data_IF_462399158554
#
_entry.id   IF_462399158554
#
_cell.length_a   1.000
_cell.length_b   1.000
_cell.length_c   1.000
_cell.angle_alpha   90.00
_cell.angle_beta   90.00
_cell.angle_gamma   90.00
#
_symmetry.space_group_name_H-M   'P 1'
#
loop_
_entity.id
_entity.type
_entity.pdbx_description
1 polymer ?
#
# COMPACT_ATOMS: atom_id res chain seq x y z
N UNK A 1 -17.57 -16.71 -0.27
CA UNK A 1 -16.23 -16.03 0.24
C UNK A 1 -16.83 -14.71 0.20
N UNK A 2 -16.91 -14.16 1.34
CA UNK A 2 -16.97 -12.53 1.38
C UNK A 2 -15.34 -11.86 1.33
N UNK A 3 -14.81 -11.69 0.78
CA UNK A 3 -14.17 -10.63 0.90
C UNK A 3 -14.52 -9.47 1.37
N UNK A 4 -13.73 -8.32 1.96
CA UNK A 4 -14.14 -6.88 2.41
C UNK A 4 -14.22 -6.36 0.70
N UNK A 5 -15.08 -5.60 0.82
CA UNK A 5 -15.23 -4.68 -0.14
C UNK A 5 -14.87 -3.05 -0.15
N UNK A 6 -15.00 -2.35 -0.72
CA UNK A 6 -14.05 -0.57 -0.50
C UNK A 6 -14.74 -0.31 -1.25
N UNK A 7 -15.41 1.10 -1.84
CA UNK A 7 -15.96 2.04 -2.43
C UNK A 7 -15.49 3.73 -2.09
N UNK A 8 -15.63 3.91 -3.29
CA UNK A 8 -14.92 5.71 -2.89
C UNK A 8 -13.77 5.80 -1.88
N UNK A 9 -14.43 6.46 -0.76
CA UNK A 9 -13.43 7.08 0.58
C UNK A 9 -13.32 5.97 1.35
N UNK A 10 -14.03 4.54 1.69
CA UNK A 10 -13.83 3.83 2.49
C UNK A 10 -12.48 3.16 2.91
N UNK A 11 -12.13 2.89 4.34
CA UNK A 11 -11.21 2.21 4.69
C UNK A 11 -11.14 1.35 5.91
N UNK A 12 -10.17 0.84 6.08
CA UNK A 12 -9.71 -0.11 7.48
C UNK A 12 -8.66 0.56 7.91
N UNK A 13 -9.03 1.44 9.16
CA UNK A 13 -7.52 1.40 10.20
C UNK A 13 -7.94 -0.05 11.08
N UNK A 14 -6.63 -0.18 11.24
CA UNK A 14 -5.89 -0.75 12.52
C UNK A 14 -5.01 0.11 13.81
N UNK A 15 -5.47 -0.08 14.97
CA UNK A 15 -4.13 0.05 15.49
C UNK A 15 -2.96 0.45 15.39
N UNK A 16 -1.90 1.28 15.85
CA UNK A 16 -0.65 0.98 15.13
C UNK A 16 0.06 -0.36 15.45
N UNK A 17 1.00 -0.58 14.07
CA UNK A 17 1.68 -1.83 14.09
C UNK A 17 3.26 -1.82 13.76
N UNK A 18 3.75 -1.97 14.90
CA UNK A 18 5.14 -2.04 15.11
C UNK A 18 5.84 -2.96 13.74
N UNK A 19 6.18 -2.09 12.61
CA UNK A 19 6.74 -2.67 11.46
C UNK A 19 8.38 -2.59 11.69
N UNK A 20 8.84 -3.63 12.39
CA UNK A 20 10.75 -3.77 12.48
C UNK A 20 11.28 -3.50 11.07
N UNK A 21 12.77 -3.21 11.07
CA UNK A 21 13.23 -3.37 9.68
C UNK A 21 12.98 -4.54 8.68
N UNK A 22 12.79 -5.43 9.01
CA UNK A 22 12.25 -6.55 8.15
C UNK A 22 10.86 -6.84 8.56
N UNK A 23 9.96 -5.95 7.61
CA UNK A 23 8.64 -6.81 7.93
C UNK A 23 8.35 -7.52 6.26
N UNK A 24 6.92 -8.50 6.38
CA UNK A 24 6.92 -9.21 4.81
C UNK A 24 5.20 -9.14 5.18
N UNK A 25 4.34 -8.36 3.85
CA UNK A 25 3.29 -7.99 4.19
C UNK A 25 2.83 -8.81 2.59
N UNK A 26 1.78 -9.63 2.73
CA UNK A 26 1.15 -10.56 1.88
C UNK A 26 -0.42 -9.66 1.81
N UNK A 27 -0.80 -8.92 0.52
CA UNK A 27 -2.02 -8.60 0.15
C UNK A 27 -2.75 -9.36 -0.99
N UNK A 28 -3.80 -9.41 -1.01
CA UNK A 28 -4.54 -10.32 -2.15
C UNK A 28 -5.99 -9.26 -2.33
N UNK A 29 -5.80 -8.89 -3.87
CA UNK A 29 -6.87 -7.88 -4.17
C UNK A 29 -7.42 -7.61 -5.88
N UNK A 30 -8.50 -7.41 -5.91
CA UNK A 30 -9.17 -7.37 -6.89
C UNK A 30 -9.69 -6.31 -7.41
N UNK A 31 -9.74 -5.49 -8.90
CA UNK A 31 -10.09 -4.29 -8.80
C UNK A 31 -10.33 -4.28 -10.73
N UNK A 32 -11.15 -3.14 -10.44
CA UNK A 32 -10.95 -2.58 -12.19
C UNK A 32 -10.63 -0.96 -12.12
N UNK A 33 -10.37 -0.78 -11.13
CA UNK A 33 -10.16 1.06 -11.16
C UNK A 33 -8.62 1.18 -10.67
N UNK A 34 -8.58 2.51 -12.22
CA UNK A 34 -7.25 2.28 -12.44
C UNK A 34 -6.30 2.95 -11.24
N UNK A 35 -6.84 3.87 -10.41
CA UNK A 35 -6.65 4.83 -9.49
C UNK A 35 -6.99 4.56 -7.77
N UNK A 36 -6.20 4.19 -7.25
CA UNK A 36 -6.57 3.68 -5.73
C UNK A 36 -5.14 3.45 -4.81
N UNK A 37 -5.92 3.39 -3.61
CA UNK A 37 -4.80 2.86 -2.51
C UNK A 37 -5.25 1.55 -1.76
N UNK A 38 -4.01 0.95 -1.71
CA UNK A 38 -4.35 -0.54 -1.42
C UNK A 38 -4.05 -0.57 0.25
N UNK A 39 -2.55 -0.23 0.44
CA UNK A 39 -2.23 -0.14 1.73
C UNK A 39 -1.11 1.19 1.96
N UNK A 40 -1.17 1.54 3.76
CA UNK A 40 -0.56 2.95 3.48
C UNK A 40 -0.61 2.60 5.23
N UNK A 41 1.08 2.62 5.53
CA UNK A 41 1.35 2.89 6.66
C UNK A 41 2.00 3.64 6.97
N UNK A 42 1.66 4.76 7.86
CA UNK A 42 2.84 5.82 8.93
C UNK A 42 3.04 5.84 10.24
N UNK A 43 4.01 6.38 11.27
CA UNK A 43 3.89 6.75 12.33
C UNK A 43 2.90 6.83 13.10
N UNK A 44 1.85 7.68 12.26
CA UNK A 44 0.68 8.15 12.67
C UNK A 44 0.70 9.40 13.84
N UNK A 45 0.46 10.05 14.67
CA UNK A 45 1.04 10.96 15.15
C UNK A 45 2.03 11.18 16.03
N UNK A 46 2.63 9.84 16.56
CA UNK A 46 3.56 9.98 17.28
C UNK A 46 5.20 10.50 16.46
N UNK A 47 5.85 11.89 16.59
CA UNK A 47 6.53 12.28 16.22
C UNK A 47 8.15 11.67 15.82
N UNK A 48 8.59 10.47 16.20
CA UNK A 48 9.57 10.15 16.22
C UNK A 48 10.16 9.32 15.02
N UNK A 49 9.44 9.65 14.24
CA UNK A 49 10.19 9.14 12.70
C UNK A 49 9.46 9.07 11.39
N UNK A 50 10.06 9.72 10.48
CA UNK A 50 9.75 9.83 8.93
C UNK A 50 9.76 8.64 8.22
N UNK A 51 9.09 7.95 8.98
CA UNK A 51 8.69 6.33 7.95
C UNK A 51 7.27 6.68 7.56
N UNK A 52 7.43 5.91 6.08
CA UNK A 52 5.83 5.57 5.57
C UNK A 52 6.02 4.62 4.41
N UNK A 53 5.11 3.85 4.07
CA UNK A 53 5.11 2.85 3.00
C UNK A 53 3.67 2.99 2.24
N UNK A 54 3.65 2.64 1.17
CA UNK A 54 1.87 3.15 0.29
C UNK A 54 2.29 2.10 -1.17
N UNK A 55 1.26 1.10 -1.00
CA UNK A 55 1.00 0.44 -2.20
C UNK A 55 -0.27 1.14 -2.75
N UNK A 56 -0.49 1.55 -3.95
CA UNK A 56 -1.42 1.68 -4.66
C UNK A 56 -1.28 1.17 -5.80
N UNK A 57 -2.31 2.01 -6.55
CA UNK A 57 -3.03 1.87 -7.98
C UNK A 57 -2.42 3.06 -8.82
N UNK A 58 -1.94 3.13 -10.09
CA UNK A 58 -1.59 4.69 -10.82
C UNK A 58 -2.07 4.14 -12.12
N UNK A 59 -2.58 4.82 -12.82
CA UNK A 59 -3.02 4.78 -14.28
C UNK A 59 -3.39 2.62 -14.84
N UNK A 60 -3.97 2.43 -13.81
CA UNK A 60 -3.72 0.99 -13.66
C UNK A 60 -2.66 -0.35 -13.18
N UNK A 61 -1.40 0.62 -13.30
CA UNK A 61 -0.42 -0.05 -12.85
C UNK A 61 -0.22 -0.25 -11.14
N UNK A 62 0.44 -1.44 -10.75
CA UNK A 62 1.15 -1.27 -9.06
C UNK A 62 2.28 -0.47 -8.64
N UNK A 63 1.91 0.10 -8.21
CA UNK A 63 3.16 0.90 -7.45
C UNK A 63 3.35 1.03 -6.16
N UNK A 64 4.30 1.35 -6.03
CA UNK A 64 5.06 1.40 -4.15
C UNK A 64 6.27 2.20 -3.78
N UNK A 65 5.63 2.90 -3.20
CA UNK A 65 6.48 4.15 -2.36
C UNK A 65 6.93 4.07 -0.78
N UNK A 66 8.02 4.16 -0.93
CA UNK A 66 8.44 4.14 0.43
C UNK A 66 9.42 5.34 1.46
N UNK A 67 9.40 5.65 2.34
CA UNK A 67 10.93 6.39 3.31
C UNK A 67 10.70 5.44 4.47
N UNK A 68 12.15 5.56 4.92
CA UNK A 68 12.71 5.09 6.15
C UNK A 68 13.25 5.79 7.20
N UNK A 69 13.47 6.65 6.57
CA UNK A 69 13.79 8.26 7.41
C UNK A 69 13.90 9.78 6.35
N UNK A 70 14.35 10.30 7.07
CA UNK A 70 13.79 12.05 6.64
C UNK A 70 14.93 11.70 5.58
N UNK A 71 16.60 11.30 5.66
CA UNK A 71 17.72 11.96 5.25
C UNK A 71 17.86 10.64 3.75
N UNK A 72 17.32 10.16 3.96
CA UNK A 72 17.16 8.75 2.43
C UNK A 72 16.29 9.32 1.81
N UNK A 73 14.98 10.15 2.24
CA UNK A 73 14.22 9.99 1.51
C UNK A 73 12.80 9.32 0.62
N UNK A 74 12.38 9.51 -0.38
CA UNK A 74 11.28 8.46 -0.86
C UNK A 74 11.90 7.93 -2.31
N UNK A 75 11.96 6.63 -1.90
CA UNK A 75 12.29 5.10 -2.59
C UNK A 75 10.97 5.25 -3.22
N UNK A 76 10.95 4.22 -5.29
CA UNK A 76 10.20 4.18 -5.86
C UNK A 76 10.59 2.95 -6.24
N UNK A 77 9.50 1.94 -6.20
CA UNK A 77 9.59 0.82 -6.99
C UNK A 77 8.30 0.68 -7.78
N UNK A 78 8.13 1.06 -9.25
CA UNK A 78 7.74 1.20 -10.02
C UNK A 78 7.45 -0.22 -10.70
N UNK A 79 5.62 -0.42 -10.75
CA UNK A 79 6.11 -1.71 -11.49
C UNK A 79 5.41 -1.77 -13.64
N UNK A 80 5.34 -1.93 -14.01
CA UNK A 80 4.56 -1.92 -15.30
C UNK A 80 3.78 -3.13 -15.49
N UNK A 81 3.00 -3.81 -13.94
CA UNK A 81 2.23 -4.66 -13.65
C UNK A 81 0.64 -4.46 -13.82
N UNK A 82 -0.53 -4.40 -14.86
CA UNK A 82 -1.32 -3.82 -14.79
C UNK A 82 -2.62 -4.52 -13.84
N UNK A 83 -3.06 -3.95 -12.74
CA UNK A 83 -3.98 -4.56 -12.21
C UNK A 83 -5.47 -4.38 -11.66
N UNK A 84 -5.50 -3.51 -13.12
CA UNK A 84 -7.69 -2.99 -12.96
C UNK A 84 -7.73 -3.77 -13.91
N UNK A 85 -7.93 -5.10 -14.43
CA UNK A 85 -8.45 -5.93 -15.12
C UNK A 85 -9.67 -6.72 -14.43
N UNK A 86 -9.90 -6.61 -13.12
CA UNK A 86 -11.12 -7.54 -12.81
C UNK A 86 -10.34 -8.65 -11.90
N UNK A 87 -8.85 -8.91 -12.01
CA UNK A 87 -8.57 -10.72 -12.27
C UNK A 87 -7.55 -10.16 -10.41
N UNK A 88 -7.84 -11.39 -9.78
CA UNK A 88 -7.33 -11.56 -8.49
C UNK A 88 -5.47 -11.50 -8.36
N UNK A 89 -5.32 -10.51 -7.39
CA UNK A 89 -4.04 -10.47 -7.62
C UNK A 89 -3.36 -11.20 -6.51
N UNK A 90 -1.82 -11.36 -5.87
CA UNK A 90 -1.27 -11.45 -4.72
C UNK A 90 -0.27 -10.93 -4.45
N UNK A 91 0.09 -9.88 -3.77
CA UNK A 91 1.59 -9.24 -3.78
C UNK A 91 2.16 -9.11 -2.62
N UNK A 92 3.53 -9.66 -2.93
CA UNK A 92 4.36 -9.43 -1.43
C UNK A 92 5.23 -8.29 -1.17
N UNK A 93 4.89 -7.87 -0.26
CA UNK A 93 6.51 -6.72 -0.24
C UNK A 93 6.99 -6.53 1.21
#
# INVERSE_FOLDING_TARGET
>A
SSYVQYSGNSYLEFEGIDLGANNNITVRFQTQEAQGTILYVDQGAVTRGFFFMKLFIQEGMLQYVFSCNREEGIRRINTSIRVDDGNPYIVYV
#
